data_IF_087380918823
#
_entry.id   IF_087380918823
#
_cell.length_a   1.000
_cell.length_b   1.000
_cell.length_c   1.000
_cell.angle_alpha   90.00
_cell.angle_beta   90.00
_cell.angle_gamma   90.00
#
_symmetry.space_group_name_H-M   'P 1'
#
loop_
_entity.id
_entity.type
_entity.pdbx_description
1 polymer ?
#
# COMPACT_ATOMS: atom_id res chain seq x y z
N UNK A 1 1.93 24.25 -43.13
CA UNK A 1 0.44 23.63 -42.68
C UNK A 1 -0.27 24.38 -41.94
N UNK A 2 -1.85 24.53 -42.17
CA UNK A 2 -2.81 25.46 -42.13
C UNK A 2 -3.07 25.69 -40.15
N UNK A 3 -3.73 26.44 -39.55
CA UNK A 3 -3.93 26.21 -38.28
C UNK A 3 -4.96 25.06 -38.60
N UNK A 4 -5.91 25.27 -39.43
CA UNK A 4 -6.99 24.70 -39.31
C UNK A 4 -6.44 23.18 -39.29
N UNK A 5 -5.46 22.70 -40.27
CA UNK A 5 -5.16 21.11 -40.06
C UNK A 5 -4.99 20.63 -39.07
N UNK A 6 -4.18 21.82 -38.32
CA UNK A 6 -3.50 21.53 -37.04
C UNK A 6 -4.78 20.98 -35.87
N UNK A 7 -5.88 22.09 -35.50
CA UNK A 7 -6.63 21.58 -35.02
C UNK A 7 -7.06 20.55 -35.41
N UNK A 8 -7.82 20.16 -36.26
CA UNK A 8 -8.18 19.04 -36.86
C UNK A 8 -7.57 17.66 -36.27
N UNK A 9 -6.04 17.91 -36.92
CA UNK A 9 -5.06 16.58 -36.36
C UNK A 9 -5.29 16.01 -34.65
N UNK A 10 -4.48 17.10 -34.20
CA UNK A 10 -4.87 17.52 -32.59
C UNK A 10 -6.80 17.04 -31.97
N UNK A 11 -7.56 17.18 -32.91
CA UNK A 11 -8.43 17.05 -32.50
C UNK A 11 -9.09 15.16 -32.41
N UNK A 12 -8.45 14.35 -33.38
CA UNK A 12 -8.29 13.43 -33.62
C UNK A 12 -7.43 12.84 -33.14
N UNK A 13 -6.10 13.05 -32.82
CA UNK A 13 -5.49 12.57 -31.62
C UNK A 13 -6.33 12.73 -30.45
N UNK A 14 -7.21 13.51 -29.88
CA UNK A 14 -7.57 13.61 -28.64
C UNK A 14 -8.71 12.61 -29.09
N UNK A 15 -9.47 12.49 -29.71
CA UNK A 15 -10.61 11.18 -29.98
C UNK A 15 -10.30 9.45 -29.58
N UNK A 16 -9.41 9.60 -30.76
CA UNK A 16 -8.29 8.21 -30.52
C UNK A 16 -7.87 8.61 -28.75
N UNK A 17 -7.17 9.24 -28.48
CA UNK A 17 -6.96 8.72 -27.09
C UNK A 17 -8.06 8.36 -26.44
N UNK A 18 -9.21 9.06 -26.48
CA UNK A 18 -10.52 8.79 -25.38
C UNK A 18 -11.29 7.55 -25.74
N UNK A 19 -11.06 7.02 -27.12
CA UNK A 19 -11.51 5.95 -27.43
C UNK A 19 -10.26 4.60 -26.96
N UNK A 20 -9.38 5.01 -26.94
CA UNK A 20 -8.02 3.86 -26.39
C UNK A 20 -8.43 3.92 -24.85
N UNK A 21 -8.21 4.88 -23.90
CA UNK A 21 -9.10 5.56 -22.77
C UNK A 21 -10.14 4.24 -22.57
N UNK A 22 -10.74 4.45 -22.98
CA UNK A 22 -12.33 3.94 -22.56
C UNK A 22 -12.32 2.62 -22.83
N UNK A 23 -11.42 2.36 -23.89
CA UNK A 23 -11.31 0.72 -23.89
C UNK A 23 -10.71 0.06 -23.00
N UNK A 24 -9.80 0.22 -22.65
CA UNK A 24 -8.57 0.02 -21.54
C UNK A 24 -9.28 0.30 -20.53
N UNK A 25 -10.14 1.23 -20.25
CA UNK A 25 -10.54 1.63 -19.09
C UNK A 25 -11.90 0.55 -18.32
N UNK A 26 -12.40 0.03 -19.59
CA UNK A 26 -13.23 -1.56 -19.24
C UNK A 26 -12.82 -2.24 -19.62
N UNK A 27 -11.68 -2.85 -19.97
CA UNK A 27 -10.98 -3.96 -20.15
C UNK A 27 -11.11 -4.74 -18.61
N UNK A 28 -12.30 -5.58 -18.28
CA UNK A 28 -11.83 -6.56 -16.94
C UNK A 28 -11.25 -7.48 -17.35
N UNK A 29 -10.28 -8.34 -16.35
CA UNK A 29 -9.52 -9.40 -16.18
C UNK A 29 -10.56 -10.67 -16.20
N UNK A 30 -10.70 -10.93 -17.44
CA UNK A 30 -11.09 -12.59 -16.92
C UNK A 30 -10.61 -13.94 -15.64
N UNK A 31 -11.37 -14.68 -15.78
CA UNK A 31 -11.11 -15.47 -14.76
C UNK A 31 -10.36 -14.99 -13.20
N UNK A 32 -11.34 -14.06 -12.55
CA UNK A 32 -10.68 -13.64 -11.20
C UNK A 32 -11.03 -14.17 -10.15
N UNK A 33 -12.11 -15.61 -10.01
CA UNK A 33 -12.18 -16.30 -9.62
C UNK A 33 -10.97 -17.54 -9.62
N UNK A 34 -10.08 -17.27 -10.32
CA UNK A 34 -8.69 -18.69 -10.18
C UNK A 34 -7.66 -17.55 -9.87
N UNK A 35 -8.03 -16.37 -9.32
CA UNK A 35 -6.77 -14.87 -9.13
C UNK A 35 -6.74 -15.08 -7.59
N UNK A 36 -5.95 -15.52 -7.46
CA UNK A 36 -5.80 -15.56 -5.95
C UNK A 36 -4.99 -14.26 -5.21
N UNK A 37 -5.26 -13.58 -4.30
CA UNK A 37 -4.69 -11.79 -3.87
C UNK A 37 -3.76 -12.28 -2.56
N UNK A 38 -3.01 -11.94 -2.50
CA UNK A 38 -2.82 -11.57 -0.79
C UNK A 38 -2.75 -10.28 -0.77
N UNK A 39 -3.29 -9.76 0.52
CA UNK A 39 -3.00 -8.19 0.67
C UNK A 39 -2.51 -8.05 2.34
N UNK A 40 -1.69 -7.20 2.62
CA UNK A 40 -1.12 -7.06 3.81
C UNK A 40 -1.87 -5.29 4.11
N UNK A 41 -2.27 -5.78 5.85
CA UNK A 41 -2.65 -3.83 6.35
C UNK A 41 -4.20 -3.67 6.17
N UNK A 42 -4.67 -5.11 6.37
CA UNK A 42 -6.25 -5.53 5.55
C UNK A 42 -6.92 -4.41 7.10
N UNK A 43 -6.92 -4.63 8.13
CA UNK A 43 -7.63 -4.43 9.41
C UNK A 43 -8.31 -2.67 8.92
N UNK A 44 -7.77 -1.98 7.94
CA UNK A 44 -8.49 -0.28 7.61
C UNK A 44 -7.94 0.01 6.40
N UNK A 45 -8.59 1.25 6.14
CA UNK A 45 -8.22 2.30 4.78
C UNK A 45 -8.10 1.27 3.77
N UNK A 46 -7.53 1.29 2.81
CA UNK A 46 -6.86 0.95 1.71
C UNK A 46 -7.03 -0.51 1.19
N UNK A 47 -6.39 -1.20 2.31
CA UNK A 47 -6.40 -2.58 2.62
C UNK A 47 -7.46 -3.30 2.71
N UNK A 48 -8.35 -2.94 3.70
CA UNK A 48 -9.85 -3.34 3.67
C UNK A 48 -10.93 -2.99 2.54
N UNK A 49 -10.38 -2.20 1.90
CA UNK A 49 -11.21 -1.47 1.17
C UNK A 49 -11.18 -2.56 -0.36
N UNK A 50 -9.99 -2.80 -0.70
CA UNK A 50 -9.58 -3.28 -1.34
C UNK A 50 -9.70 -4.86 -1.82
N UNK A 51 -9.52 -5.28 -0.22
CA UNK A 51 -10.06 -6.45 0.17
C UNK A 51 -11.31 -7.08 -0.69
N UNK A 52 -12.37 -6.22 0.16
CA UNK A 52 -14.19 -5.88 0.02
C UNK A 52 -14.08 -6.40 -1.32
N UNK A 53 -13.82 -4.53 -2.30
CA UNK A 53 -14.03 -4.97 -3.98
C UNK A 53 -13.18 -6.41 -4.39
N UNK A 54 -12.30 -6.85 -3.99
CA UNK A 54 -12.11 -7.95 -4.81
C UNK A 54 -12.70 -9.22 -4.19
N UNK A 55 -13.38 -9.66 -3.36
CA UNK A 55 -14.31 -10.34 -2.77
C UNK A 55 -15.92 -9.92 -3.52
N UNK A 56 -16.20 -8.52 -3.28
CA UNK A 56 -16.86 -8.47 -4.40
C UNK A 56 -17.00 -8.71 -5.85
N UNK A 57 -16.20 -8.18 -6.54
CA UNK A 57 -15.56 -8.73 -7.97
C UNK A 57 -14.82 -10.37 -7.87
N UNK A 58 -15.32 -11.57 -7.03
CA UNK A 58 -15.23 -13.03 -6.90
C UNK A 58 -13.61 -13.31 -7.11
N UNK A 59 -13.17 -12.74 -6.42
CA UNK A 59 -11.43 -13.23 -5.97
C UNK A 59 -11.34 -13.81 -5.00
N UNK A 60 -10.37 -15.08 -4.93
CA UNK A 60 -10.18 -15.23 -3.55
C UNK A 60 -8.86 -14.11 -2.86
N UNK A 61 -9.91 -13.76 -1.63
CA UNK A 61 -9.03 -12.88 -1.19
C UNK A 61 -8.29 -13.11 0.26
N UNK A 62 -7.33 -13.32 0.77
CA UNK A 62 -6.23 -13.54 1.30
C UNK A 62 -6.13 -11.88 2.18
N UNK A 63 -6.26 -11.78 3.73
CA UNK A 63 -6.47 -10.65 4.10
C UNK A 63 -5.43 -10.68 5.13
N UNK A 64 -4.37 -10.01 5.52
CA UNK A 64 -3.32 -10.12 6.44
C UNK A 64 -3.85 -8.83 7.26
N UNK A 65 -4.14 -9.13 8.55
CA UNK A 65 -4.52 -8.21 9.77
C UNK A 65 -3.21 -8.68 10.74
N UNK A 66 -2.92 -7.02 11.64
CA UNK A 66 -2.74 -7.13 12.93
C UNK A 66 -3.67 -7.92 14.02
N UNK A 67 -4.69 -7.13 13.92
CA UNK A 67 -5.93 -7.30 14.96
C UNK A 67 -6.57 -8.51 14.92
N UNK A 68 -7.03 -9.26 15.72
CA UNK A 68 -7.93 -10.24 15.77
C UNK A 68 -9.50 -9.96 15.92
N UNK A 69 -9.91 -8.57 16.35
CA UNK A 69 -10.92 -8.26 15.94
C UNK A 69 -11.27 -7.61 14.42
N UNK A 70 -10.64 -7.56 13.56
CA UNK A 70 -10.59 -7.41 12.20
C UNK A 70 -10.89 -8.86 11.53
N UNK A 71 -10.49 -10.29 11.75
CA UNK A 71 -10.91 -11.12 11.73
C UNK A 71 -11.37 -11.17 11.98
N UNK A 72 -12.44 -11.08 12.64
CA UNK A 72 -13.87 -11.50 13.55
C UNK A 72 -15.01 -10.73 12.21
N UNK A 73 -14.38 -9.09 11.88
CA UNK A 73 -15.27 -8.60 11.15
C UNK A 73 -15.19 -9.30 9.72
N UNK A 74 -13.95 -9.94 9.27
CA UNK A 74 -14.19 -10.37 7.55
C UNK A 74 -14.53 -11.77 7.67
N UNK A 75 -14.55 -12.41 9.06
CA UNK A 75 -16.00 -13.49 9.40
C UNK A 75 -17.30 -13.23 9.07
N UNK A 76 -17.78 -12.23 9.29
CA UNK A 76 -19.08 -11.82 9.26
C UNK A 76 -19.69 -11.07 7.93
N UNK A 77 -18.60 -10.22 7.36
CA UNK A 77 -18.73 -9.48 5.68
C UNK A 77 -18.59 -10.69 4.92
N UNK A 78 -17.85 -12.06 5.31
CA UNK A 78 -17.37 -13.05 4.36
C UNK A 78 -18.88 -13.78 4.36
N UNK A 79 -19.78 -13.82 4.75
CA UNK A 79 -21.21 -14.49 4.35
C UNK A 79 -22.06 -14.12 3.73
N UNK A 80 -21.50 -12.71 3.57
CA UNK A 80 -22.15 -11.86 1.59
C UNK A 80 -21.88 -12.23 0.85
N UNK A 81 -20.73 -12.67 0.40
CA UNK A 81 -19.90 -13.31 -0.79
C UNK A 81 -19.55 -14.64 -1.02
N UNK A 82 -19.89 -14.98 -2.50
CA UNK A 82 -19.71 -16.15 -3.34
C UNK A 82 -18.39 -16.56 -2.70
N UNK A 83 -17.23 -15.85 -2.29
CA UNK A 83 -15.62 -16.78 -2.21
C UNK A 83 -15.66 -15.47 -0.89
N UNK A 84 -15.60 -16.77 0.62
CA UNK A 84 -15.28 -15.65 1.72
C UNK A 84 -13.95 -15.07 1.39
N UNK A 85 -13.52 -14.13 2.21
CA UNK A 85 -12.48 -13.19 2.67
C UNK A 85 -11.91 -13.98 3.78
N UNK A 86 -10.64 -14.77 3.20
CA UNK A 86 -10.05 -15.42 4.38
C UNK A 86 -8.86 -14.63 4.95
N UNK A 87 -9.42 -13.97 6.04
CA UNK A 87 -8.26 -13.13 7.02
C UNK A 87 -8.22 -14.28 7.88
N UNK A 88 -6.53 -13.99 8.48
CA UNK A 88 -5.57 -13.88 8.99
C UNK A 88 -4.55 -13.21 10.34
N UNK A 89 -4.12 -13.71 10.87
CA UNK A 89 -3.19 -12.43 11.87
C UNK A 89 -1.54 -12.37 10.92
N UNK A 90 -1.22 -11.35 10.49
CA UNK A 90 -0.19 -11.09 10.00
C UNK A 90 0.65 -9.90 10.42
N UNK A 91 1.90 -9.86 11.58
CA UNK A 91 2.78 -8.87 11.80
C UNK A 91 3.94 -9.28 10.76
N UNK A 92 3.52 -8.11 9.63
CA UNK A 92 4.92 -7.53 8.72
C UNK A 92 6.34 -7.73 9.35
N UNK A 93 6.49 -6.98 10.22
CA UNK A 93 7.70 -6.64 11.15
C UNK A 93 8.60 -8.40 11.47
N UNK A 94 7.96 -9.53 11.48
CA UNK A 94 8.17 -10.68 12.06
C UNK A 94 8.23 -11.63 10.73
N UNK A 95 9.51 -11.89 11.26
CA UNK A 95 10.20 -13.06 10.13
C UNK A 95 9.01 -14.08 10.10
N UNK A 96 8.93 -14.62 11.66
CA UNK A 96 8.39 -15.83 11.90
C UNK A 96 6.35 -15.80 10.98
N UNK A 97 5.86 -14.38 11.52
CA UNK A 97 5.21 -14.29 11.34
C UNK A 97 4.47 -14.42 9.51
N UNK A 98 5.03 -14.08 8.65
CA UNK A 98 5.39 -14.19 7.03
C UNK A 98 5.72 -15.03 6.74
N UNK A 99 6.73 -15.78 7.40
CA UNK A 99 7.28 -17.62 7.35
C UNK A 99 5.76 -18.27 7.18
N UNK A 100 5.18 -17.94 8.51
CA UNK A 100 4.24 -19.01 8.96
C UNK A 100 3.02 -18.46 7.47
N UNK A 101 2.54 -17.07 7.18
CA UNK A 101 1.91 -16.92 6.14
C UNK A 101 2.14 -17.42 4.54
N UNK A 102 3.36 -17.22 4.02
CA UNK A 102 3.89 -17.62 3.04
C UNK A 102 3.61 -19.20 2.87
N UNK A 103 3.58 -20.40 4.15
CA UNK A 103 3.23 -21.50 3.76
C UNK A 103 1.75 -21.77 4.27
N UNK A 104 1.14 -20.75 4.67
CA UNK A 104 -0.06 -21.39 4.67
C UNK A 104 -0.50 -20.76 2.98
N UNK A 105 -0.68 -20.05 2.33
CA UNK A 105 -0.80 -19.24 1.16
C UNK A 105 -0.18 -20.55 0.23
N UNK A 106 0.73 -20.93 0.46
CA UNK A 106 1.59 -21.64 -0.68
C UNK A 106 0.46 -22.76 -0.62
N UNK A 107 -0.55 -23.47 0.44
CA UNK A 107 -0.95 -24.54 0.58
C UNK A 107 -2.06 -24.60 -0.26
N UNK A 108 -3.05 -22.81 0.59
CA UNK A 108 -4.16 -22.67 0.46
C UNK A 108 -4.83 -21.76 -1.29
N UNK A 109 -3.68 -21.61 -1.78
CA UNK A 109 -4.06 -20.97 -3.05
C UNK A 109 -3.50 -21.71 -4.65
N UNK A 110 -2.96 -23.29 -4.26
CA UNK A 110 -3.17 -24.06 -4.95
C UNK A 110 -4.74 -24.39 -6.03
N UNK A 111 -6.07 -24.21 -5.42
CA UNK A 111 -6.81 -24.84 -5.74
C UNK A 111 -7.27 -23.65 -6.75
N UNK A 112 -6.52 -22.69 -6.35
CA UNK A 112 -7.03 -21.48 -7.56
C UNK A 112 -5.67 -21.06 -8.64
N UNK A 113 -4.94 -22.12 -8.90
CA UNK A 113 -3.27 -22.20 -9.66
C UNK A 113 -2.19 -21.34 -8.93
N UNK A 114 -2.57 -20.93 -7.86
CA UNK A 114 -1.26 -20.32 -7.13
C UNK A 114 -2.07 -18.94 -6.63
N UNK A 115 -0.71 -18.04 -6.14
CA UNK A 115 -0.97 -16.70 -5.76
C UNK A 115 -0.54 -15.62 -6.80
N UNK A 116 -1.66 -15.42 -7.17
CA UNK A 116 -1.51 -14.40 -8.42
C UNK A 116 -1.41 -12.86 -8.31
N UNK A 117 -1.56 -12.29 -6.97
CA UNK A 117 -1.32 -11.23 -6.50
C UNK A 117 -0.56 -11.25 -5.11
N UNK A 118 0.47 -10.30 -4.78
CA UNK A 118 0.48 -9.69 -3.49
C UNK A 118 0.56 -8.12 -3.63
N UNK A 119 -1.04 -7.77 -2.44
CA UNK A 119 -0.55 -6.14 -2.32
C UNK A 119 0.24 -5.87 -1.18
N UNK A 120 1.43 -5.18 -0.69
CA UNK A 120 2.37 -4.42 0.09
C UNK A 120 1.72 -3.28 0.20
N UNK A 121 0.59 -3.06 1.52
CA UNK A 121 -0.14 -2.26 1.80
C UNK A 121 -0.22 -1.66 3.50
N UNK A 122 0.16 -2.45 4.20
CA UNK A 122 0.28 -2.44 5.27
C UNK A 122 1.66 -1.24 5.84
N UNK A 123 1.22 -0.20 6.35
CA UNK A 123 2.12 1.06 6.61
C UNK A 123 1.59 1.71 7.81
N UNK A 124 2.72 2.54 8.60
CA UNK A 124 2.47 3.39 9.75
C UNK A 124 3.05 4.83 9.00
N UNK A 125 2.27 6.22 9.66
CA UNK A 125 2.99 7.38 9.63
C UNK A 125 4.28 7.59 10.08
N UNK A 126 3.95 6.84 11.50
CA UNK A 126 5.14 7.56 12.49
C UNK A 126 4.72 8.53 13.60
N UNK A 127 5.91 9.15 13.85
CA UNK A 127 6.25 10.30 14.53
C UNK A 127 6.51 11.48 13.47
N UNK A 128 5.17 12.45 13.77
CA UNK A 128 5.20 13.62 12.82
C UNK A 128 6.10 14.66 13.40
N UNK A 129 7.16 14.94 13.00
CA UNK A 129 7.74 16.01 13.74
C UNK A 129 9.03 16.90 12.93
N UNK A 130 9.38 17.79 13.19
CA UNK A 130 10.50 18.71 12.69
C UNK A 130 11.92 17.87 12.74
N UNK A 131 13.16 17.59 12.02
CA UNK A 131 13.50 16.40 12.16
C UNK A 131 14.85 17.08 13.47
N UNK A 132 14.90 18.18 13.84
CA UNK A 132 15.83 18.39 14.84
C UNK A 132 15.31 17.47 16.21
N UNK A 133 14.04 17.33 16.63
CA UNK A 133 13.03 16.39 17.65
C UNK A 133 12.93 15.16 17.09
N UNK A 134 13.21 14.68 16.10
CA UNK A 134 13.25 12.96 15.73
C UNK A 134 14.76 12.80 16.31
N UNK A 135 14.40 11.06 16.25
CA UNK A 135 15.40 10.42 16.92
C UNK A 135 15.83 9.47 15.30
N UNK A 136 17.06 8.88 15.51
CA UNK A 136 17.29 7.72 14.38
C UNK A 136 16.22 6.43 14.65
N UNK A 137 15.80 6.22 15.87
CA UNK A 137 14.77 5.20 16.37
C UNK A 137 12.89 5.67 15.84
N UNK A 138 12.52 6.65 15.72
CA UNK A 138 11.35 7.48 14.54
C UNK A 138 11.52 6.66 12.92
N UNK A 139 12.96 6.94 12.67
CA UNK A 139 13.25 6.75 11.09
C UNK A 139 12.84 5.12 11.28
N UNK A 140 13.50 4.33 11.83
CA UNK A 140 14.16 2.86 11.62
C UNK A 140 12.54 2.54 12.09
N UNK A 141 11.43 2.85 13.42
CA UNK A 141 10.35 2.15 13.48
C UNK A 141 9.59 2.65 12.19
N UNK A 142 9.71 3.23 11.63
CA UNK A 142 8.74 3.67 10.07
C UNK A 142 9.08 2.40 8.94
N UNK A 143 10.36 2.98 8.73
CA UNK A 143 11.28 1.63 8.04
C UNK A 143 10.77 0.87 7.97
N UNK A 144 10.69 -0.01 9.35
CA UNK A 144 10.99 -1.38 10.21
C UNK A 144 9.18 -2.03 9.10
N UNK A 145 8.27 -1.14 9.37
CA UNK A 145 6.60 -1.44 8.65
C UNK A 145 7.18 -1.28 7.06
N UNK A 146 7.23 -0.10 7.05
CA UNK A 146 7.14 0.61 5.14
C UNK A 146 7.93 0.42 4.18
N UNK A 147 9.28 -0.73 4.93
CA UNK A 147 10.43 -0.52 4.24
C UNK A 147 11.11 -2.20 3.89
N UNK A 148 11.25 -2.48 5.14
CA UNK A 148 11.50 -3.89 5.70
C UNK A 148 10.36 -4.43 5.78
N UNK A 149 9.48 -4.31 6.36
CA UNK A 149 7.99 -5.88 6.10
C UNK A 149 7.21 -5.39 4.52
N UNK A 150 7.72 -4.54 3.88
CA UNK A 150 7.71 -4.88 2.25
C UNK A 150 8.34 -6.00 1.52
N UNK A 151 9.54 -5.50 1.90
CA UNK A 151 10.71 -6.00 1.50
C UNK A 151 10.51 -8.24 2.01
N UNK A 152 10.64 -8.34 2.85
CA UNK A 152 10.30 -9.09 3.98
C UNK A 152 9.11 -10.32 3.44
N UNK A 153 8.08 -9.62 3.33
CA UNK A 153 6.96 -9.78 2.70
C UNK A 153 7.00 -10.53 1.14
N UNK A 154 7.66 -9.34 0.45
CA UNK A 154 7.75 -9.91 -1.04
C UNK A 154 9.19 -10.97 -1.48
N UNK A 155 9.72 -10.69 -0.26
CA UNK A 155 10.88 -11.87 -0.30
C UNK A 155 10.27 -13.86 -0.32
N UNK A 156 9.18 -13.21 0.68
CA UNK A 156 8.73 -14.64 1.13
C UNK A 156 7.84 -15.24 -0.26
N UNK A 157 7.02 -14.03 -0.49
CA UNK A 157 6.04 -14.37 -1.42
C UNK A 157 6.47 -14.81 -3.17
N UNK A 158 7.60 -14.07 -3.04
CA UNK A 158 8.16 -14.23 -4.69
C UNK A 158 8.03 -15.18 -5.03
N UNK A 159 8.35 -16.13 -4.64
CA UNK A 159 8.40 -17.77 -5.32
C UNK A 159 7.18 -17.93 -5.86
N UNK A 160 5.76 -17.83 -4.60
CA UNK A 160 4.86 -18.27 -5.47
C UNK A 160 3.92 -17.35 -6.19
N UNK A 161 4.27 -15.70 -6.12
CA UNK A 161 3.63 -14.96 -7.20
C UNK A 161 4.56 -15.32 -8.74
N UNK A 162 5.81 -15.84 -8.90
CA UNK A 162 6.40 -16.03 -10.20
C UNK A 162 5.69 -17.75 -10.99
N UNK A 163 6.08 -18.44 -9.90
CA UNK A 163 5.29 -19.81 -10.19
C UNK A 163 3.66 -19.45 -11.17
N UNK A 164 2.87 -18.78 -10.40
CA UNK A 164 1.71 -18.01 -10.53
C UNK A 164 1.69 -16.97 -11.75
N UNK A 165 3.01 -16.30 -12.42
CA UNK A 165 3.48 -15.52 -13.51
C UNK A 165 2.44 -14.09 -12.80
N UNK A 166 2.64 -13.87 -11.55
CA UNK A 166 1.34 -13.07 -11.26
C UNK A 166 1.58 -11.47 -11.05
N UNK A 167 1.42 -10.64 -10.15
CA UNK A 167 1.76 -9.19 -9.86
C UNK A 167 2.23 -9.04 -8.34
N UNK A 168 2.95 -8.22 -8.43
CA UNK A 168 3.18 -7.28 -6.78
C UNK A 168 2.92 -5.84 -6.87
N UNK A 169 1.97 -5.83 -6.21
CA UNK A 169 1.65 -4.32 -5.94
C UNK A 169 1.92 -3.62 -4.61
N UNK A 170 2.83 -2.39 -4.62
CA UNK A 170 3.22 -1.83 -3.90
C UNK A 170 2.68 -0.60 -3.39
N UNK A 171 1.93 -0.31 -2.09
CA UNK A 171 1.31 1.38 -1.80
C UNK A 171 2.58 2.23 -0.83
N UNK A 172 2.46 2.93 -1.78
CA UNK A 172 3.41 4.20 -1.54
C UNK A 172 2.93 4.71 -1.20
N UNK A 173 3.22 6.83 -1.98
CA UNK A 173 2.08 7.70 -1.84
C UNK A 173 3.28 8.81 -2.31
N UNK A 174 2.36 9.61 -2.77
CA UNK A 174 3.23 10.71 -3.34
C UNK A 174 4.22 11.09 -2.53
N UNK A 175 5.02 11.01 -1.29
CA UNK A 175 6.29 10.39 -0.24
C UNK A 175 6.96 10.19 -0.95
N UNK A 176 7.12 9.37 -1.78
CA UNK A 176 8.33 8.67 -2.40
C UNK A 176 8.39 9.75 -3.44
N UNK A 177 8.31 10.68 -4.26
CA UNK A 177 8.98 11.72 -5.60
C UNK A 177 8.96 12.79 -4.48
N UNK A 178 8.51 13.42 -3.70
CA UNK A 178 8.18 14.85 -2.85
C UNK A 178 8.64 14.81 -1.33
N UNK A 179 9.42 15.46 -0.91
CA UNK A 179 9.70 15.41 0.63
C UNK A 179 8.55 16.60 0.91
N UNK A 180 7.64 15.79 2.50
CA UNK A 180 7.48 16.97 3.02
C UNK A 180 7.95 17.39 4.50
N UNK A 181 7.90 18.31 4.50
CA UNK A 181 8.11 18.93 6.06
C UNK A 181 7.39 18.10 7.47
N UNK A 182 7.85 17.68 8.84
CA UNK A 182 7.20 17.01 9.32
C UNK A 182 6.81 15.88 9.23
N UNK A 183 7.07 15.07 8.18
CA UNK A 183 6.74 13.52 8.04
C UNK A 183 8.40 12.80 7.24
N UNK A 184 9.36 13.19 7.81
CA UNK A 184 10.42 13.05 7.72
C UNK A 184 10.58 11.26 7.70
N UNK A 185 10.60 10.38 8.73
CA UNK A 185 10.80 9.17 9.05
C UNK A 185 10.05 8.08 7.20
N UNK A 186 8.75 8.80 7.55
CA UNK A 186 7.90 8.03 6.65
C UNK A 186 8.19 8.81 5.12
N UNK A 187 8.83 9.57 4.85
CA UNK A 187 9.56 10.39 3.81
C UNK A 187 10.15 9.06 2.97
N UNK A 188 10.98 9.08 3.82
CA UNK A 188 12.38 8.12 3.71
C UNK A 188 11.99 7.05 3.61
N UNK A 189 11.01 6.16 4.17
CA UNK A 189 10.86 5.36 3.96
C UNK A 189 10.40 4.46 2.85
N UNK A 190 9.19 5.76 2.17
CA UNK A 190 8.66 5.67 0.92
C UNK A 190 9.38 5.81 0.07
N UNK A 191 10.63 6.71 -0.26
CA UNK A 191 10.90 6.97 -1.24
C UNK A 191 12.42 5.24 -1.74
N UNK A 192 12.93 5.06 0.03
CA UNK A 192 13.52 3.71 -0.18
C UNK A 192 12.68 2.65 -0.70
N UNK A 193 10.81 2.42 -0.29
CA UNK A 193 10.44 1.22 -1.12
C UNK A 193 9.76 1.41 -2.72
N UNK A 194 10.11 2.49 -3.30
CA UNK A 194 10.21 2.83 -4.36
C UNK A 194 11.48 2.27 -5.32
N UNK A 195 12.63 2.73 -4.98
CA UNK A 195 13.56 2.72 -5.24
C UNK A 195 13.83 1.17 -5.63
N UNK A 196 13.47 0.32 -4.15
CA UNK A 196 13.23 -1.22 -4.29
C UNK A 196 12.48 -1.74 -5.44
N UNK A 197 11.48 -1.30 -5.58
CA UNK A 197 9.88 -1.49 -6.77
C UNK A 197 10.60 -1.48 -7.89
N UNK A 198 11.73 -0.32 -8.45
CA UNK A 198 11.86 -0.25 -9.37
C UNK A 198 13.19 -1.62 -10.00
N UNK A 199 13.89 -1.78 -9.21
CA UNK A 199 14.69 -2.83 -9.06
C UNK A 199 14.16 -3.98 -9.43
N UNK A 200 13.03 -4.57 -8.61
CA UNK A 200 12.31 -5.79 -8.54
C UNK A 200 11.78 -5.58 -9.82
N UNK A 201 11.49 -5.20 -10.51
CA UNK A 201 10.37 -4.42 -11.59
C UNK A 201 11.24 -5.25 -13.04
N UNK A 202 12.46 -4.56 -13.06
CA UNK A 202 13.41 -4.99 -13.87
C UNK A 202 13.99 -6.52 -13.96
N UNK A 203 14.17 -7.17 -12.50
CA UNK A 203 14.76 -8.65 -12.31
C UNK A 203 13.42 -9.76 -12.61
N UNK A 204 11.93 -9.00 -12.63
CA UNK A 204 10.82 -9.70 -12.25
C UNK A 204 10.04 -10.07 -13.67
N UNK A 205 10.54 -9.25 -14.56
CA UNK A 205 10.38 -9.29 -15.97
C UNK A 205 10.57 -10.46 -16.56
N UNK A 206 11.35 -11.22 -16.53
CA UNK A 206 12.17 -12.57 -17.34
C UNK A 206 11.37 -13.62 -16.58
N UNK A 207 10.65 -13.52 -15.50
CA UNK A 207 9.61 -14.64 -15.06
C UNK A 207 8.64 -14.36 -15.23
N UNK A 208 7.70 -13.26 -16.28
CA UNK A 208 6.44 -13.43 -16.09
C UNK A 208 5.75 -12.31 -15.36
N UNK A 209 6.51 -11.77 -14.10
CA UNK A 209 6.00 -11.29 -13.08
C UNK A 209 6.06 -9.70 -13.10
N UNK A 210 4.72 -8.76 -13.27
CA UNK A 210 5.08 -7.58 -13.05
C UNK A 210 4.59 -6.71 -11.66
N UNK A 211 5.56 -5.89 -11.90
CA UNK A 211 5.46 -5.13 -10.25
C UNK A 211 5.15 -3.40 -10.84
N UNK A 212 4.22 -3.19 -9.77
CA UNK A 212 2.96 -1.92 -9.62
C UNK A 212 3.31 -1.32 -8.38
N UNK A 213 3.65 0.19 -8.35
CA UNK A 213 3.67 1.26 -7.54
C UNK A 213 2.39 1.89 -7.27
N UNK A 214 1.48 2.21 -6.31
CA UNK A 214 0.02 2.77 -6.34
C UNK A 214 1.03 4.51 -5.54
N UNK A 215 0.73 5.54 -5.95
CA UNK A 215 1.13 6.36 -5.27
C UNK A 215 -0.46 7.39 -4.66
N UNK A 216 -0.29 7.29 -3.52
CA UNK A 216 -2.19 8.24 -3.26
C UNK A 216 -1.17 9.00 -2.53
N UNK A 217 -1.98 10.36 -2.70
CA UNK A 217 -2.02 11.84 -2.35
C UNK A 217 -2.94 11.62 -0.98
N UNK A 218 -3.19 12.93 -0.81
CA UNK A 218 -4.19 12.49 0.78
C UNK A 218 -5.30 12.00 0.45
N UNK A 219 -5.53 11.42 1.11
CA UNK A 219 -7.00 10.76 1.38
C UNK A 219 -7.65 9.99 2.61
N UNK A 220 -8.94 10.44 2.71
CA UNK A 220 -9.27 10.25 4.28
C UNK A 220 -9.26 8.84 4.68
N UNK A 221 -8.04 8.36 5.43
CA UNK A 221 -7.89 6.92 5.79
C UNK A 221 -7.90 7.51 7.39
N UNK A 222 -7.04 6.03 8.13
CA UNK A 222 -6.99 6.23 9.45
C UNK A 222 -5.38 6.43 9.45
N UNK A 223 -4.66 6.49 8.47
CA UNK A 223 -3.48 6.81 8.46
C UNK A 223 -3.46 8.78 8.59
N UNK A 224 -3.96 9.08 8.02
CA UNK A 224 -4.34 10.69 7.63
C UNK A 224 -5.43 11.10 8.84
N UNK A 225 -5.65 10.79 9.74
CA UNK A 225 -7.00 10.74 10.45
C UNK A 225 -6.30 11.86 11.29
N UNK A 226 -7.02 13.22 11.63
CA UNK A 226 -6.57 14.13 12.32
C UNK A 226 -6.24 13.82 13.48
N UNK A 227 -6.91 12.75 14.22
CA UNK A 227 -6.71 12.88 15.84
C UNK A 227 -5.52 12.07 15.92
N UNK A 228 -5.08 10.75 15.01
CA UNK A 228 -3.84 10.28 14.95
C UNK A 228 -2.80 11.22 14.70
N UNK A 229 -2.94 11.77 13.66
CA UNK A 229 -1.92 12.89 13.55
C UNK A 229 -1.49 14.22 14.51
N UNK A 230 -2.86 13.88 15.44
CA UNK A 230 -2.37 15.18 16.80
C UNK A 230 -2.30 13.64 17.41
N UNK A 231 -2.36 12.69 17.79
CA UNK A 231 -1.63 11.81 18.64
C UNK A 231 -0.37 11.70 18.55
N UNK A 232 0.21 11.85 16.80
CA UNK A 232 1.97 11.64 16.73
C UNK A 232 2.80 12.81 16.66
N UNK A 233 1.78 14.06 16.81
CA UNK A 233 2.56 15.37 16.73
C UNK A 233 2.59 15.54 18.41
N UNK A 234 1.83 15.24 19.29
CA UNK A 234 1.36 15.60 20.45
C UNK A 234 1.89 14.49 21.31
N UNK A 235 2.10 13.28 21.20
CA UNK A 235 2.13 11.97 22.07
C UNK A 235 3.80 11.97 22.34
N UNK A 236 4.77 12.75 22.32
CA UNK A 236 6.28 12.44 22.76
C UNK A 236 6.89 13.27 23.17
N UNK A 237 6.53 14.78 23.51
CA UNK A 237 7.52 15.65 23.29
C UNK A 237 6.68 16.86 23.88
N UNK A 238 5.38 17.04 24.18
CA UNK A 238 5.25 18.29 24.40
C UNK A 238 5.50 18.73 25.80
N UNK A 239 6.22 17.82 26.84
CA UNK A 239 6.68 18.49 28.79
C UNK A 239 7.69 19.47 27.78
N UNK A 240 8.59 18.46 26.98
CA UNK A 240 10.01 18.93 26.97
C UNK A 240 10.03 20.36 25.98
N UNK A 241 9.04 20.31 24.93
CA UNK A 241 8.74 21.61 24.02
C UNK A 241 8.45 22.84 24.89
N UNK A 242 7.15 22.38 26.06
CA UNK A 242 6.67 23.49 26.61
C UNK A 242 7.35 23.89 27.78
N UNK A 243 8.47 23.07 28.45
CA UNK A 243 9.87 23.23 28.89
C UNK A 243 10.68 23.95 28.77
N UNK A 244 10.95 24.19 27.32
CA UNK A 244 11.46 25.08 26.25
C UNK A 244 10.89 26.32 25.61
N UNK A 245 9.88 26.39 26.12
CA UNK A 245 8.87 27.66 25.94
C UNK A 245 8.62 28.11 24.53
N UNK A 246 8.45 26.88 23.54
CA UNK A 246 8.32 26.67 22.36
C UNK A 246 6.44 26.83 22.23
N UNK A 247 6.14 27.72 21.12
CA UNK A 247 4.69 28.12 21.25
C UNK A 247 4.22 26.88 19.91
N UNK A 248 3.95 26.29 20.43
CA UNK A 248 3.57 24.61 19.85
C UNK A 248 2.30 25.00 18.65
N UNK A 249 1.36 26.22 18.31
CA UNK A 249 0.48 26.62 17.36
C UNK A 249 1.31 27.89 16.83
N UNK A 250 2.00 28.48 16.92
CA UNK A 250 2.35 29.08 16.01
C UNK A 250 3.64 28.02 15.07
N UNK A 251 4.14 27.41 15.66
CA UNK A 251 4.83 26.41 14.91
C UNK A 251 4.71 25.24 13.82
N UNK A 252 2.82 24.66 14.06
CA UNK A 252 2.40 23.99 13.30
C UNK A 252 1.95 24.48 11.75
N UNK A 253 1.37 26.03 12.57
CA UNK A 253 1.02 27.02 11.53
C UNK A 253 1.60 27.02 10.24
N UNK A 254 3.03 27.26 10.98
CA UNK A 254 4.45 27.66 9.97
C UNK A 254 4.63 26.86 9.16
N UNK A 255 4.78 25.05 9.47
CA UNK A 255 5.84 23.95 8.86
C UNK A 255 4.15 23.39 7.87
N UNK A 256 3.25 24.13 7.91
CA UNK A 256 2.11 23.95 6.73
C UNK A 256 2.02 24.99 5.78
N UNK A 257 2.69 25.91 5.74
CA UNK A 257 2.76 27.43 4.66
C UNK A 257 3.96 26.70 3.98
#
# INVERSE_FOLDING_TARGET
>A
MEVETLLAALAILFSVFLLIRWFLERYEIDGLENKAVFITGCDSGFGKALAIRCAERGMPVFAGCLSEESIRDYRNLSKNYRIPVDAFILDVTKDDSVSSARNYLERATVKYGGLHGVVNNAGILGNTFLDDFLTLEDYKKVAEVNTWGVIRVTHAMKPLVKKSRGRIVTVTSICSRLGLTGIGPYTVAKFAIAGYCDVIRAELRQFGVSVHVLEPGFFHTSLTNAENVEINLYGTNIKELREKGVDIKKFVVSALK
#
